data_IF_459905560767
#
_entry.id   IF_459905560767
#
_cell.length_a   1.000
_cell.length_b   1.000
_cell.length_c   1.000
_cell.angle_alpha   90.00
_cell.angle_beta   90.00
_cell.angle_gamma   90.00
#
_symmetry.space_group_name_H-M   'P 1'
#
loop_
_entity.id
_entity.type
_entity.pdbx_description
1 polymer ?
#
# COMPACT_ATOMS: atom_id res chain seq x y z
N UNK A 1 0.13 18.85 17.79
CA UNK A 1 0.37 18.03 16.85
C UNK A 1 1.00 16.61 17.39
N UNK A 2 0.41 15.66 17.53
CA UNK A 2 1.30 14.82 18.34
C UNK A 2 2.25 14.11 17.30
N UNK A 3 3.43 13.71 17.94
CA UNK A 3 4.40 12.63 17.22
C UNK A 3 4.58 11.14 17.79
N UNK A 4 4.46 10.13 17.11
CA UNK A 4 4.55 8.40 17.52
C UNK A 4 5.95 8.07 17.07
N UNK A 5 6.55 7.15 17.59
CA UNK A 5 7.99 6.64 17.93
C UNK A 5 7.73 4.84 17.15
N UNK A 6 8.03 4.63 16.49
CA UNK A 6 7.59 3.02 16.20
C UNK A 6 8.98 2.53 16.70
N UNK A 7 9.54 2.05 17.60
CA UNK A 7 10.97 1.54 18.27
C UNK A 7 11.22 0.01 17.07
N UNK A 8 12.49 -0.22 16.29
CA UNK A 8 12.68 -1.29 15.85
C UNK A 8 12.40 -1.37 15.02
N UNK A 9 11.72 -0.93 13.74
CA UNK A 9 10.89 -1.31 12.30
C UNK A 9 12.21 -1.99 11.91
N UNK A 10 11.76 -3.43 11.11
CA UNK A 10 12.08 -4.09 10.65
C UNK A 10 11.58 -4.54 8.65
N UNK A 11 12.94 -4.96 8.50
CA UNK A 11 12.26 -4.69 6.54
C UNK A 11 11.12 -3.71 6.71
N UNK A 12 12.12 -2.41 6.30
CA UNK A 12 11.18 -1.24 5.90
C UNK A 12 12.34 -0.14 5.39
N UNK A 13 11.38 0.51 3.85
CA UNK A 13 12.12 1.43 3.28
C UNK A 13 11.37 2.57 3.36
N UNK A 14 11.86 3.70 3.50
CA UNK A 14 10.61 4.55 3.06
C UNK A 14 10.69 4.65 1.42
N UNK A 15 11.54 4.66 0.63
CA UNK A 15 11.54 5.22 -1.11
C UNK A 15 11.28 4.00 -1.52
N UNK A 16 11.31 2.65 -0.89
CA UNK A 16 11.10 1.60 -1.48
C UNK A 16 9.43 1.25 -1.37
N UNK A 17 9.06 1.41 -0.22
CA UNK A 17 7.30 1.26 -0.08
C UNK A 17 6.73 2.33 -0.96
N UNK A 18 7.44 3.92 -0.65
CA UNK A 18 6.47 5.15 -1.60
C UNK A 18 6.42 5.24 -2.93
N UNK A 19 7.29 4.99 -3.87
CA UNK A 19 8.00 4.69 -4.88
C UNK A 19 7.88 3.39 -5.78
N UNK A 20 7.78 2.24 -5.21
CA UNK A 20 7.49 0.99 -6.01
C UNK A 20 5.93 0.95 -6.89
N UNK A 21 5.01 1.82 -6.42
CA UNK A 21 3.99 2.14 -7.43
C UNK A 21 2.64 1.37 -7.25
N UNK A 22 2.70 1.38 -5.60
CA UNK A 22 1.59 0.43 -5.25
C UNK A 22 0.70 1.89 -4.44
N UNK A 23 1.28 3.21 -4.63
CA UNK A 23 0.50 4.16 -3.70
C UNK A 23 0.93 5.59 -4.62
N UNK A 24 -0.24 6.41 -4.34
CA UNK A 24 0.41 7.90 -5.44
C UNK A 24 0.01 8.88 -4.31
N UNK A 25 -0.36 8.99 -3.04
CA UNK A 25 -0.33 10.06 -2.36
C UNK A 25 0.83 10.74 -1.45
N UNK A 26 2.08 9.81 -1.39
CA UNK A 26 2.99 9.92 -0.91
C UNK A 26 4.61 10.83 -1.61
N UNK A 27 4.57 12.21 -0.96
CA UNK A 27 5.68 12.80 -1.56
C UNK A 27 7.06 12.71 -0.40
N UNK A 28 7.62 12.19 -1.07
CA UNK A 28 9.42 13.02 -0.90
C UNK A 28 9.81 14.06 -0.33
N UNK A 29 10.15 14.40 0.81
CA UNK A 29 10.62 15.68 1.44
C UNK A 29 11.87 15.92 1.36
N UNK A 30 12.48 16.91 1.07
CA UNK A 30 14.10 17.15 1.04
C UNK A 30 14.95 16.59 2.36
N UNK A 31 14.55 16.57 2.83
CA UNK A 31 15.24 16.11 4.55
C UNK A 31 15.05 14.73 4.21
N UNK A 32 14.14 13.81 3.14
CA UNK A 32 14.49 12.64 2.99
C UNK A 32 13.25 11.55 3.54
N UNK A 33 12.07 12.63 4.62
CA UNK A 33 10.67 12.31 4.90
C UNK A 33 9.74 12.30 3.95
N UNK A 34 8.45 11.60 3.90
CA UNK A 34 7.97 11.08 3.17
C UNK A 34 6.74 11.82 4.35
N UNK A 35 5.39 13.04 3.46
CA UNK A 35 4.18 13.24 3.80
C UNK A 35 3.21 12.87 2.86
N UNK A 36 2.07 12.15 3.67
CA UNK A 36 1.24 11.85 2.51
C UNK A 36 0.24 11.91 3.44
N UNK A 37 -0.85 11.46 2.83
CA UNK A 37 -2.39 11.10 2.99
C UNK A 37 -2.91 9.84 2.67
N UNK A 38 -3.18 8.96 3.77
CA UNK A 38 -4.44 8.10 3.71
C UNK A 38 -5.40 7.98 4.98
N UNK A 39 -6.37 7.42 4.59
CA UNK A 39 -7.71 6.73 5.61
C UNK A 39 -7.51 8.61 6.17
N UNK A 40 -8.21 9.60 5.16
CA UNK A 40 -8.51 10.75 5.67
C UNK A 40 -7.59 11.36 6.95
N UNK A 41 -6.00 11.08 6.84
CA UNK A 41 -4.87 11.60 7.92
C UNK A 41 -3.64 11.63 7.31
N UNK A 42 -3.38 13.37 7.41
CA UNK A 42 -2.18 13.50 6.70
C UNK A 42 -1.31 13.61 7.96
N UNK A 43 -0.29 12.41 7.35
CA UNK A 43 1.13 12.45 8.58
C UNK A 43 2.87 12.74 7.65
N UNK A 44 3.60 12.81 8.34
CA UNK A 44 5.05 12.41 7.60
C UNK A 44 5.83 11.91 8.23
N UNK A 45 6.17 10.67 7.70
CA UNK A 45 7.50 9.52 8.04
C UNK A 45 8.42 9.75 8.21
N UNK A 46 9.65 9.64 8.82
CA UNK A 46 10.93 9.31 8.65
C UNK A 46 11.68 8.41 9.87
N UNK A 47 13.04 7.75 8.86
CA UNK A 47 13.19 7.13 9.27
C UNK A 47 14.79 7.52 10.05
N UNK A 48 14.66 7.24 12.02
CA UNK A 48 15.57 7.67 12.59
C UNK A 48 16.53 6.33 13.17
N UNK A 49 17.67 6.50 13.05
CA UNK A 49 18.80 5.53 13.99
C UNK A 49 18.09 5.53 15.46
N UNK A 50 18.15 4.81 16.23
CA UNK A 50 17.93 4.46 17.32
C UNK A 50 19.21 5.38 18.49
N UNK A 51 18.23 5.69 19.29
CA UNK A 51 19.38 7.18 20.26
C UNK A 51 19.13 6.44 21.34
N UNK A 52 20.06 6.06 22.43
CA UNK A 52 20.14 5.71 24.00
C UNK A 52 19.68 6.72 24.71
N UNK A 53 19.45 8.16 24.06
CA UNK A 53 18.86 9.39 24.83
C UNK A 53 17.23 9.04 25.05
N UNK A 54 16.89 9.27 26.39
CA UNK A 54 15.46 9.43 26.83
C UNK A 54 14.65 8.70 27.19
N UNK A 55 15.03 7.20 27.41
CA UNK A 55 14.20 6.18 28.46
C UNK A 55 13.85 6.86 29.33
N UNK A 56 13.85 7.66 30.07
CA UNK A 56 13.84 8.26 31.54
C UNK A 56 12.18 9.29 32.11
N UNK A 57 11.82 10.23 31.31
CA UNK A 57 10.74 10.14 30.75
C UNK A 57 9.08 9.95 30.25
N UNK A 58 8.97 8.85 29.44
CA UNK A 58 7.77 9.08 28.89
C UNK A 58 7.06 7.80 29.84
N UNK A 59 7.85 6.74 30.64
CA UNK A 59 7.05 5.45 31.32
C UNK A 59 6.34 5.80 32.49
N UNK A 60 6.35 7.19 32.84
CA UNK A 60 6.00 7.04 34.13
C UNK A 60 4.33 7.83 34.24
N UNK A 61 3.63 8.22 33.36
CA UNK A 61 2.20 8.51 33.32
C UNK A 61 1.49 7.57 32.78
N UNK A 62 2.18 5.88 32.29
CA UNK A 62 0.92 5.44 31.85
C UNK A 62 0.99 3.97 33.10
N UNK A 63 1.42 4.35 34.18
CA UNK A 63 1.19 2.56 35.19
C UNK A 63 0.49 3.33 36.51
N UNK A 64 -0.56 4.33 36.09
CA UNK A 64 -1.59 4.30 37.05
C UNK A 64 -2.86 3.71 36.84
N UNK A 65 -3.34 2.29 37.86
CA UNK A 65 -4.13 2.08 37.51
C UNK A 65 -5.05 0.76 36.41
N UNK A 66 -3.99 -0.20 37.17
CA UNK A 66 -5.22 -1.41 36.78
C UNK A 66 -4.77 -2.17 38.43
N UNK A 67 -5.68 -2.88 39.01
CA UNK A 67 -5.38 -3.83 40.08
C UNK A 67 -4.96 -5.03 40.07
N UNK A 68 -3.88 -5.51 40.60
CA UNK A 68 -3.32 -7.22 40.55
C UNK A 68 -4.19 -8.32 40.95
N UNK A 69 -5.18 -8.94 40.16
CA UNK A 69 -5.73 -9.96 40.00
C UNK A 69 -5.97 -10.54 38.31
N UNK A 70 -4.94 -11.56 37.88
CA UNK A 70 -5.20 -12.47 36.90
C UNK A 70 -3.76 -12.31 36.02
N UNK A 71 -2.88 -12.70 36.91
CA UNK A 71 -1.71 -13.30 35.53
C UNK A 71 -1.53 -14.95 36.13
N UNK A 72 -1.77 -15.32 34.60
CA UNK A 72 -0.96 -16.52 33.94
C UNK A 72 -0.19 -15.83 33.38
N UNK A 73 0.88 -15.84 33.77
CA UNK A 73 2.08 -15.06 32.69
C UNK A 73 2.63 -16.66 31.81
N UNK A 74 2.27 -16.58 30.62
CA UNK A 74 3.47 -17.38 29.85
C UNK A 74 4.81 -16.55 29.06
N UNK A 75 6.28 -16.77 29.69
CA UNK A 75 7.15 -16.00 29.62
C UNK A 75 7.55 -15.59 28.16
N UNK A 76 7.87 -14.60 27.93
CA UNK A 76 8.02 -13.97 26.72
C UNK A 76 9.48 -14.59 26.45
N UNK A 77 9.48 -15.29 25.44
CA UNK A 77 10.59 -15.98 24.40
C UNK A 77 11.41 -15.04 24.40
N UNK A 78 12.96 -15.15 24.67
CA UNK A 78 14.08 -14.39 24.44
C UNK A 78 14.32 -13.86 22.99
N UNK A 79 13.93 -12.45 23.50
CA UNK A 79 13.97 -11.87 21.96
C UNK A 79 15.25 -10.82 22.71
N UNK A 80 16.41 -11.24 21.68
CA UNK A 80 17.68 -10.78 21.88
C UNK A 80 17.31 -9.11 21.39
N UNK A 81 17.43 -8.51 22.12
CA UNK A 81 17.13 -6.99 22.34
C UNK A 81 18.44 -6.62 21.41
N UNK A 82 17.58 -5.98 19.65
CA UNK A 82 18.92 -5.27 19.05
C UNK A 82 19.39 -3.89 19.56
N UNK A 83 20.83 -3.92 19.81
CA UNK A 83 21.69 -2.77 20.86
C UNK A 83 20.82 -0.80 19.84
N UNK A 84 20.49 -0.60 20.47
CA UNK A 84 20.20 0.86 20.01
C UNK A 84 20.78 1.56 18.68
N UNK A 85 21.96 1.20 18.52
CA UNK A 85 23.07 1.68 18.16
C UNK A 85 22.80 1.65 16.26
N UNK A 86 22.12 -0.07 16.31
CA UNK A 86 21.99 -0.81 14.79
C UNK A 86 20.48 -0.88 15.00
N UNK A 87 19.31 -0.06 15.50
CA UNK A 87 18.33 -0.20 15.62
C UNK A 87 17.99 1.18 14.97
N UNK A 88 16.46 1.20 13.66
CA UNK A 88 15.83 1.96 12.72
C UNK A 88 14.20 1.75 13.51
N UNK A 89 14.20 3.13 13.82
CA UNK A 89 12.95 3.92 14.42
C UNK A 89 12.10 4.25 13.18
N UNK A 90 11.15 4.15 13.35
CA UNK A 90 10.08 4.77 12.21
C UNK A 90 9.05 6.23 13.14
N UNK A 91 9.72 7.24 12.81
CA UNK A 91 8.94 8.47 13.30
C UNK A 91 7.43 8.67 12.41
N UNK A 92 7.03 9.27 13.17
CA UNK A 92 5.22 9.71 12.37
C UNK A 92 4.59 10.89 13.12
N UNK A 93 5.03 12.08 12.44
CA UNK A 93 4.92 13.24 13.07
C UNK A 93 3.12 13.55 12.75
N UNK A 94 2.46 14.30 13.34
CA UNK A 94 0.91 14.34 13.44
C UNK A 94 -0.02 13.02 13.57
N UNK A 95 0.90 12.36 14.73
CA UNK A 95 0.25 10.74 14.38
C UNK A 95 0.12 10.63 16.88
N UNK A 96 -1.11 10.23 16.75
CA UNK A 96 -1.44 9.84 17.90
C UNK A 96 -1.26 8.65 18.08
N UNK A 97 -1.12 8.14 19.23
CA UNK A 97 -1.02 6.63 19.52
C UNK A 97 -1.77 5.47 19.05
N UNK A 98 -3.06 6.18 19.14
CA UNK A 98 -4.46 5.53 18.80
C UNK A 98 -4.04 5.40 17.27
N UNK A 99 -3.89 6.53 16.68
CA UNK A 99 -4.06 6.84 15.32
C UNK A 99 -3.11 6.07 14.65
N UNK A 100 -1.93 5.62 15.56
CA UNK A 100 -0.89 4.14 15.18
C UNK A 100 -1.47 2.90 15.10
N UNK A 101 -1.87 3.01 16.18
CA UNK A 101 -2.53 1.66 16.51
C UNK A 101 -3.86 0.75 15.44
N UNK A 102 -4.72 2.05 15.01
CA UNK A 102 -6.05 1.76 14.22
C UNK A 102 -5.84 1.77 12.62
N UNK A 103 -4.68 2.63 12.54
CA UNK A 103 -4.45 3.18 11.19
C UNK A 103 -3.60 2.92 10.79
N UNK A 104 -2.17 3.37 10.92
CA UNK A 104 -0.79 3.39 10.54
C UNK A 104 -0.34 1.77 10.75
N UNK A 105 -0.23 1.35 11.90
CA UNK A 105 0.16 -0.29 12.07
C UNK A 105 -0.32 -1.07 11.29
N UNK A 106 -1.89 -1.23 10.80
CA UNK A 106 -1.97 -2.17 9.70
C UNK A 106 -2.07 -1.48 8.25
N UNK A 107 -2.36 -0.26 8.21
CA UNK A 107 -1.63 0.28 7.26
C UNK A 107 -0.13 -0.11 6.28
N UNK A 108 0.76 -0.07 7.33
CA UNK A 108 1.75 -0.20 6.87
C UNK A 108 2.73 -1.83 6.89
N UNK A 109 1.68 -2.65 7.30
CA UNK A 109 1.21 -3.88 7.50
C UNK A 109 2.53 -4.41 8.60
N UNK A 110 2.61 -3.44 9.45
CA UNK A 110 4.11 -4.28 10.37
C UNK A 110 3.64 -5.45 10.98
N UNK A 111 2.19 -5.66 11.37
CA UNK A 111 2.50 -6.95 12.04
C UNK A 111 3.07 -8.30 11.35
N UNK A 112 3.06 -8.02 10.26
CA UNK A 112 3.80 -9.44 9.31
C UNK A 112 5.17 -9.52 9.52
N UNK A 113 5.67 -10.57 9.73
CA UNK A 113 7.09 -11.17 9.40
C UNK A 113 7.72 -11.02 8.09
N UNK A 114 7.86 -9.92 7.26
CA UNK A 114 9.12 -9.92 5.81
C UNK A 114 10.08 -10.50 5.86
N UNK A 115 10.56 -10.55 7.31
CA UNK A 115 11.69 -11.22 7.16
C UNK A 115 11.78 -13.18 6.88
N UNK A 116 10.73 -13.65 7.23
CA UNK A 116 10.73 -14.94 7.10
C UNK A 116 9.68 -15.18 5.88
N UNK A 117 9.33 -14.40 4.85
CA UNK A 117 8.57 -14.48 3.78
C UNK A 117 9.87 -13.99 2.63
N UNK A 118 10.83 -13.53 3.04
CA UNK A 118 12.13 -13.15 1.91
C UNK A 118 12.82 -14.18 1.81
N UNK A 119 12.89 -14.92 3.37
CA UNK A 119 13.67 -16.14 3.37
C UNK A 119 13.47 -17.12 2.53
N UNK A 120 12.19 -17.22 2.87
CA UNK A 120 11.31 -18.45 1.98
C UNK A 120 11.21 -18.35 0.05
N UNK A 121 10.73 -16.98 -0.34
CA UNK A 121 11.47 -16.62 -1.43
C UNK A 121 12.56 -16.88 -2.20
N UNK A 122 13.65 -16.42 -1.36
CA UNK A 122 14.68 -16.19 -1.88
C UNK A 122 15.63 -17.81 -1.68
N UNK A 123 15.22 -18.73 -0.95
CA UNK A 123 15.87 -20.25 -0.88
C UNK A 123 15.45 -21.11 -2.17
N UNK A 124 14.22 -20.73 -2.91
CA UNK A 124 13.89 -21.47 -4.18
C UNK A 124 14.35 -21.03 -5.14
N UNK A 125 14.74 -19.70 -5.45
CA UNK A 125 15.03 -18.97 -6.26
C UNK A 125 15.58 -17.88 -6.61
N UNK A 126 16.72 -18.03 -7.58
CA UNK A 126 18.05 -17.07 -7.38
C UNK A 126 17.93 -15.75 -8.14
N UNK A 127 16.48 -15.63 -8.52
CA UNK A 127 16.10 -14.08 -9.52
C UNK A 127 15.11 -12.97 -8.20
N UNK A 128 14.43 -14.37 -7.58
CA UNK A 128 13.90 -13.71 -5.91
C UNK A 128 15.11 -12.98 -4.69
N UNK A 129 16.28 -13.98 -4.85
CA UNK A 129 17.15 -13.37 -4.01
C UNK A 129 17.95 -12.09 -4.15
N UNK A 130 17.72 -11.79 -5.27
CA UNK A 130 18.81 -10.86 -6.51
C UNK A 130 17.40 -9.24 -6.08
N UNK A 131 16.12 -9.67 -6.38
CA UNK A 131 15.19 -8.80 -6.36
C UNK A 131 14.69 -8.32 -5.22
N UNK A 132 14.86 -9.39 -3.88
CA UNK A 132 14.30 -9.29 -2.46
C UNK A 132 15.91 -8.20 -1.99
N UNK A 133 17.34 -8.20 -3.26
CA UNK A 133 18.58 -7.57 -2.43
C UNK A 133 18.32 -6.08 -2.57
N UNK A 134 17.83 -6.09 -3.98
CA UNK A 134 17.74 -4.77 -4.68
C UNK A 134 16.83 -3.66 -4.20
N UNK A 135 15.51 -4.71 -3.78
CA UNK A 135 14.10 -3.77 -3.10
C UNK A 135 13.81 -4.37 -1.55
N UNK A 136 15.19 -4.41 -0.51
CA UNK A 136 15.10 -4.47 0.77
C UNK A 136 14.05 -3.27 1.34
N UNK A 137 13.32 -4.14 2.25
CA UNK A 137 12.16 -3.31 2.81
C UNK A 137 10.83 -2.49 2.46
N UNK A 138 10.36 -3.24 1.31
CA UNK A 138 9.41 -3.19 0.52
C UNK A 138 8.37 -3.67 1.46
N UNK A 139 7.36 -2.97 1.65
CA UNK A 139 5.84 -3.50 2.35
C UNK A 139 5.09 -3.36 1.34
N UNK A 140 3.73 -3.96 1.38
CA UNK A 140 2.39 -3.88 0.96
C UNK A 140 1.61 -3.44 1.74
N UNK A 141 1.62 -2.25 1.10
CA UNK A 141 0.34 -1.62 1.58
C UNK A 141 -1.07 -1.34 1.70
N UNK A 142 -1.63 -1.53 2.90
CA UNK A 142 -3.47 -2.33 2.99
C UNK A 142 -4.31 -0.61 2.70
N UNK A 143 -4.75 -0.08 1.35
CA UNK A 143 -4.85 0.81 0.98
C UNK A 143 -6.42 1.03 1.46
N UNK A 144 -7.18 1.88 1.70
CA UNK A 144 -8.38 2.06 0.91
C UNK A 144 -9.23 1.51 -0.34
N UNK A 145 -10.40 1.07 -0.27
CA UNK A 145 -10.97 -0.26 -1.64
C UNK A 145 -11.30 0.83 -2.69
N UNK A 146 -12.02 2.08 -2.40
CA UNK A 146 -12.29 3.06 -3.16
C UNK A 146 -11.29 4.13 -3.66
N UNK A 147 -10.54 4.58 -2.77
CA UNK A 147 -8.78 5.23 -3.49
C UNK A 147 -7.98 4.65 -4.17
N UNK A 148 -8.18 2.65 -3.79
CA UNK A 148 -7.53 2.29 -4.78
C UNK A 148 -7.84 1.97 -6.02
N UNK A 149 -8.97 1.41 -5.71
CA UNK A 149 -10.22 1.91 -7.70
C UNK A 149 -9.53 3.11 -8.65
N UNK A 150 -9.68 3.79 -7.39
CA UNK A 150 -9.40 5.21 -8.39
C UNK A 150 -8.17 5.19 -8.87
N UNK A 151 -7.58 5.04 -8.03
CA UNK A 151 -6.13 5.25 -8.41
C UNK A 151 -5.53 4.50 -9.36
N UNK A 152 -6.23 2.76 -9.50
CA UNK A 152 -5.60 1.96 -10.39
C UNK A 152 -6.50 2.05 -11.73
N UNK A 153 -7.19 2.87 -11.94
CA UNK A 153 -7.92 3.24 -13.25
C UNK A 153 -7.23 3.96 -13.64
N UNK A 154 -6.98 5.36 -12.85
CA UNK A 154 -5.46 6.31 -13.51
C UNK A 154 -4.71 5.51 -13.95
N UNK A 155 -4.14 4.76 -13.49
CA UNK A 155 -2.71 3.92 -13.65
C UNK A 155 -2.67 3.26 -15.54
N UNK A 156 -3.85 3.52 -15.29
CA UNK A 156 -3.94 2.18 -16.99
C UNK A 156 -3.05 3.13 -18.12
N UNK A 157 -2.23 2.90 -18.85
CA UNK A 157 -1.23 3.34 -19.98
C UNK A 157 -0.79 4.73 -19.10
N UNK A 158 -0.16 4.68 -18.21
CA UNK A 158 0.31 6.36 -17.24
C UNK A 158 1.61 6.15 -16.79
N UNK A 159 1.76 7.14 -16.17
CA UNK A 159 2.91 7.22 -15.62
C UNK A 159 3.01 7.51 -13.84
N UNK A 160 3.62 7.22 -12.89
CA UNK A 160 3.35 7.60 -11.80
C UNK A 160 3.30 9.24 -11.38
N UNK A 161 4.87 10.25 -12.15
CA UNK A 161 4.27 11.72 -11.61
C UNK A 161 2.59 11.89 -12.29
N UNK A 162 2.40 11.27 -13.71
CA UNK A 162 1.35 12.12 -13.89
C UNK A 162 -0.10 11.55 -13.49
N UNK A 163 -0.11 10.45 -12.65
CA UNK A 163 -1.28 9.46 -11.90
C UNK A 163 -1.18 10.37 -10.92
N UNK A 164 -0.28 10.91 -9.73
CA UNK A 164 -0.21 11.57 -8.59
C UNK A 164 -0.72 12.88 -9.06
N UNK A 165 -0.77 13.79 -9.85
CA UNK A 165 -1.25 14.74 -10.10
C UNK A 165 -2.41 14.57 -10.80
N UNK A 166 -3.09 13.55 -11.48
CA UNK A 166 -4.69 13.26 -11.36
C UNK A 166 -5.90 13.18 -10.76
N UNK A 167 -4.96 12.44 -9.33
CA UNK A 167 -5.36 12.03 -8.57
C UNK A 167 -5.51 13.61 -7.55
N UNK A 168 -4.13 14.38 -7.30
CA UNK A 168 -4.20 15.20 -6.21
C UNK A 168 -5.29 16.58 -7.14
N UNK A 169 -5.22 16.40 -8.32
CA UNK A 169 -6.27 17.71 -9.24
C UNK A 169 -7.73 17.33 -8.93
N UNK A 170 -8.04 16.17 -8.67
CA UNK A 170 -9.32 15.44 -8.79
C UNK A 170 -9.61 15.73 -7.08
N UNK A 171 -8.88 15.61 -6.07
CA UNK A 171 -9.12 15.25 -4.68
C UNK A 171 -9.00 16.88 -4.18
N UNK A 172 -8.10 17.99 -4.74
CA UNK A 172 -8.21 19.55 -4.37
C UNK A 172 -9.76 19.95 -5.06
N UNK A 173 -9.89 19.50 -6.32
CA UNK A 173 -10.97 20.17 -6.89
C UNK A 173 -12.56 19.52 -6.31
N UNK A 174 -12.74 18.28 -5.83
CA UNK A 174 -14.05 17.94 -5.56
C UNK A 174 -13.94 16.98 -4.08
N UNK A 175 -12.96 16.73 -3.94
CA UNK A 175 -12.58 16.42 -2.28
C UNK A 175 -12.60 16.89 -1.01
N UNK A 176 -13.22 16.14 0.15
CA UNK A 176 -13.03 17.03 1.18
C UNK A 176 -11.61 17.59 1.67
N UNK A 177 -11.62 18.39 2.50
CA UNK A 177 -10.44 18.75 3.43
C UNK A 177 -10.13 17.61 4.28
N UNK A 178 -8.76 17.15 4.35
CA UNK A 178 -8.29 16.13 5.03
C UNK A 178 -7.45 16.75 6.60
N UNK A 179 -6.46 18.14 6.21
CA UNK A 179 -5.82 18.60 7.04
C UNK A 179 -4.93 19.24 6.45
N UNK A 180 -4.04 20.23 7.15
CA UNK A 180 -3.03 20.71 6.76
C UNK A 180 -1.93 20.09 7.29
N UNK A 181 -0.41 20.04 6.84
CA UNK A 181 0.82 19.88 7.50
C UNK A 181 1.92 20.61 6.44
N UNK A 182 2.69 21.59 7.73
CA UNK A 182 3.54 22.30 7.36
C UNK A 182 2.95 23.66 6.20
N UNK A 183 1.87 23.97 6.25
CA UNK A 183 1.29 25.18 5.47
C UNK A 183 1.05 24.69 3.71
N UNK A 184 0.85 23.56 3.80
CA UNK A 184 0.11 22.56 3.00
C UNK A 184 -1.39 21.63 3.32
N UNK A 185 -2.55 22.27 2.68
CA UNK A 185 -3.65 21.87 2.73
C UNK A 185 -3.65 20.26 1.63
N UNK A 186 -4.42 19.53 2.32
CA UNK A 186 -4.76 17.99 1.80
C UNK A 186 -5.88 17.87 1.97
N UNK A 187 -6.40 16.93 0.85
CA UNK A 187 -7.70 16.49 0.52
C UNK A 187 -8.06 15.57 0.06
N UNK A 188 -8.71 14.42 0.83
CA UNK A 188 -9.59 13.33 0.38
C UNK A 188 -9.76 12.93 -1.09
N UNK A 189 -9.42 11.71 -1.74
CA UNK A 189 -10.09 11.46 -2.86
C UNK A 189 -11.90 11.58 -2.63
N UNK A 190 -12.32 12.12 -3.61
CA UNK A 190 -13.70 12.38 -3.54
C UNK A 190 -14.48 10.77 -3.58
N UNK A 191 -15.20 10.84 -2.43
CA UNK A 191 -16.19 9.82 -2.62
C UNK A 191 -16.95 9.00 -3.88
N UNK A 192 -17.46 7.51 -3.43
CA UNK A 192 -17.95 7.19 -4.85
C UNK A 192 -19.44 7.94 -4.91
N UNK A 193 -20.10 8.52 -4.17
CA UNK A 193 -20.92 9.07 -4.11
C UNK A 193 -20.91 10.85 -4.84
N UNK A 194 -19.95 11.71 -4.35
CA UNK A 194 -19.59 12.64 -5.02
C UNK A 194 -19.40 12.60 -6.32
N UNK A 195 -18.61 11.61 -6.91
CA UNK A 195 -18.20 11.17 -8.48
C UNK A 195 -19.09 10.81 -9.14
N UNK A 196 -20.16 9.81 -8.57
CA UNK A 196 -21.42 9.54 -9.23
C UNK A 196 -22.21 10.08 -9.86
N UNK A 197 -22.28 11.71 -8.81
CA UNK A 197 -23.55 12.79 -9.50
C UNK A 197 -22.31 13.95 -10.37
N UNK A 198 -21.26 13.38 -10.61
CA UNK A 198 -20.29 14.02 -12.24
C UNK A 198 -20.34 13.75 -12.96
N UNK A 199 -20.22 14.49 -14.30
CA UNK A 199 -19.94 14.29 -15.77
C UNK A 199 -18.43 14.20 -16.37
N UNK A 200 -18.05 13.25 -17.31
CA UNK A 200 -16.73 13.52 -17.75
C UNK A 200 -16.26 15.53 -17.85
N UNK A 201 -16.89 15.61 -18.42
CA UNK A 201 -17.03 17.33 -18.62
C UNK A 201 -16.26 17.97 -17.15
N UNK A 202 -16.87 17.49 -15.57
CA UNK A 202 -17.08 18.48 -14.79
C UNK A 202 -15.08 18.37 -14.01
N UNK A 203 -14.86 16.96 -14.92
CA UNK A 203 -13.23 16.39 -14.50
C UNK A 203 -12.51 16.68 -15.34
N UNK A 204 -13.45 17.32 -16.56
CA UNK A 204 -11.74 18.11 -17.27
C UNK A 204 -10.59 18.91 -16.80
N UNK A 205 -10.53 19.72 -15.86
CA UNK A 205 -9.63 20.21 -15.00
C UNK A 205 -8.68 19.33 -14.47
N UNK A 206 -8.92 18.23 -14.30
CA UNK A 206 -8.14 17.09 -13.81
C UNK A 206 -7.21 16.35 -14.38
N UNK A 207 -7.29 16.25 -15.75
CA UNK A 207 -6.67 16.32 -16.67
C UNK A 207 -6.69 14.45 -16.83
N UNK A 208 -7.42 13.36 -16.41
CA UNK A 208 -7.84 12.10 -16.54
C UNK A 208 -7.78 11.93 -17.77
N UNK A 209 -7.93 12.66 -19.22
CA UNK A 209 -8.07 11.81 -20.27
C UNK A 209 -9.39 10.76 -20.24
N UNK A 210 -9.27 9.90 -21.31
CA UNK A 210 -10.46 8.84 -21.53
C UNK A 210 -10.38 8.28 -20.21
N UNK A 211 -10.23 8.35 -18.87
CA UNK A 211 -10.14 7.35 -18.02
C UNK A 211 -11.15 8.03 -17.48
N UNK A 212 -11.58 9.45 -17.08
CA UNK A 212 -12.92 10.00 -16.61
C UNK A 212 -14.01 9.43 -16.65
N UNK A 213 -14.66 9.41 -17.83
CA UNK A 213 -16.14 8.57 -18.11
C UNK A 213 -15.98 7.14 -17.15
N UNK A 214 -14.60 6.58 -17.20
CA UNK A 214 -14.61 5.27 -16.21
C UNK A 214 -14.92 5.51 -14.78
N UNK A 215 -14.33 6.45 -14.36
CA UNK A 215 -14.51 6.98 -13.03
C UNK A 215 -15.64 7.44 -12.67
N UNK A 216 -16.22 8.08 -13.30
CA UNK A 216 -17.83 8.65 -12.91
C UNK A 216 -18.73 7.01 -12.76
N UNK A 217 -18.60 6.29 -14.02
CA UNK A 217 -19.54 5.08 -14.30
C UNK A 217 -19.04 4.30 -13.50
N UNK A 218 -17.68 3.87 -12.93
CA UNK A 218 -17.07 2.66 -11.54
C UNK A 218 -18.16 3.34 -10.48
N UNK A 219 -18.19 4.70 -10.16
CA UNK A 219 -18.91 5.62 -9.10
C UNK A 219 -20.10 5.00 -8.95
N UNK A 220 -21.01 5.37 -10.05
CA UNK A 220 -22.35 5.03 -10.75
C UNK A 220 -22.74 3.41 -10.02
N UNK A 221 -22.05 2.62 -10.47
CA UNK A 221 -21.87 1.58 -10.09
C UNK A 221 -21.92 0.70 -8.65
N UNK A 222 -21.13 1.32 -7.82
CA UNK A 222 -20.53 1.29 -6.71
C UNK A 222 -21.92 1.96 -5.76
N UNK A 223 -22.39 2.52 -6.45
CA UNK A 223 -23.95 3.39 -5.72
C UNK A 223 -24.79 2.52 -5.81
N UNK A 224 -25.07 1.67 -7.06
CA UNK A 224 -26.22 1.17 -7.56
C UNK A 224 -26.17 -0.21 -6.36
N UNK A 225 -24.79 -0.70 -6.56
CA UNK A 225 -24.80 -1.65 -5.22
C UNK A 225 -24.75 -1.54 -3.57
N UNK A 226 -25.36 -0.03 -3.68
CA UNK A 226 -25.08 0.29 -1.90
C UNK A 226 -24.02 0.96 -1.73
N UNK A 227 -23.86 1.06 -2.06
CA UNK A 227 -22.05 2.43 -1.71
C UNK A 227 -20.94 1.15 -1.43
N UNK A 228 -19.67 1.57 -1.25
CA UNK A 228 -18.25 0.98 -1.29
C UNK A 228 -18.01 0.68 -0.17
N UNK A 229 -18.96 0.21 0.91
CA UNK A 229 -19.36 -0.32 1.89
C UNK A 229 -19.88 -2.01 1.52
N UNK A 230 -20.63 -1.84 1.00
CA UNK A 230 -21.30 -3.07 -0.25
C UNK A 230 -20.32 -3.99 -0.81
N UNK A 231 -19.70 -3.06 -1.54
CA UNK A 231 -18.89 -3.48 -2.17
C UNK A 231 -17.89 -4.19 -1.45
N UNK A 232 -17.42 -3.40 -0.86
CA UNK A 232 -15.85 -4.31 0.16
C UNK A 232 -16.71 -5.80 1.00
N UNK A 233 -17.82 -5.83 1.52
CA UNK A 233 -18.50 -7.06 2.16
C UNK A 233 -18.52 -8.17 0.77
N UNK A 234 -18.68 -7.38 -0.38
CA UNK A 234 -18.97 -8.83 -1.83
C UNK A 234 -17.59 -9.08 -1.44
N UNK A 235 -16.91 -8.86 -1.57
CA UNK A 235 -15.26 -8.75 -1.75
C UNK A 235 -14.67 -9.50 -0.87
N UNK A 236 -15.18 -9.22 0.06
CA UNK A 236 -14.88 -10.09 1.61
C UNK A 236 -15.29 -11.43 1.34
N UNK A 237 -16.06 -11.34 1.20
CA UNK A 237 -16.92 -12.90 0.86
C UNK A 237 -16.29 -13.82 -0.23
N UNK A 238 -15.72 -13.29 -1.48
CA UNK A 238 -15.15 -13.90 -2.14
C UNK A 238 -14.21 -14.95 -1.58
N UNK A 239 -14.17 -15.94 -1.74
CA UNK A 239 -13.34 -17.26 -1.11
C UNK A 239 -11.83 -17.48 -1.96
N UNK A 240 -11.70 -16.94 -3.49
CA UNK A 240 -10.39 -16.42 -4.22
C UNK A 240 -10.32 -15.36 -4.33
N UNK A 241 -8.94 -15.35 -4.63
CA UNK A 241 -8.45 -13.80 -5.30
C UNK A 241 -9.33 -13.64 -7.06
N UNK A 242 -9.68 -14.74 -7.79
CA UNK A 242 -10.24 -14.67 -8.86
C UNK A 242 -11.44 -14.51 -9.02
N UNK A 243 -12.11 -15.01 -7.98
CA UNK A 243 -13.10 -14.58 -7.50
C UNK A 243 -14.33 -13.15 -7.30
N UNK A 244 -12.81 -12.13 -6.06
CA UNK A 244 -12.60 -11.37 -6.23
C UNK A 244 -12.18 -10.40 -7.39
N UNK A 245 -11.37 -10.48 -7.87
CA UNK A 245 -10.99 -10.13 -9.97
C UNK A 245 -12.57 -9.93 -10.62
N UNK A 246 -13.20 -11.09 -10.70
CA UNK A 246 -14.37 -11.46 -11.37
C UNK A 246 -15.58 -10.58 -10.60
N UNK A 247 -15.60 -10.32 -9.96
CA UNK A 247 -16.16 -9.46 -9.72
C UNK A 247 -15.70 -7.97 -9.75
N UNK A 248 -14.78 -7.37 -9.35
CA UNK A 248 -13.69 -6.23 -9.42
C UNK A 248 -14.16 -6.02 -11.26
N UNK A 249 -13.81 -6.77 -12.38
CA UNK A 249 -14.38 -6.49 -13.84
C UNK A 249 -15.72 -6.55 -13.89
N UNK A 250 -17.03 -6.44 -13.57
CA UNK A 250 -17.97 -5.47 -13.92
C UNK A 250 -17.72 -4.44 -13.42
N UNK A 251 -17.36 -3.66 -12.98
CA UNK A 251 -16.67 -2.00 -13.03
C UNK A 251 -15.97 -1.75 -14.28
N UNK A 252 -16.73 -0.79 -14.49
CA UNK A 252 -16.07 0.47 -15.95
C UNK A 252 -14.59 0.10 -15.56
N UNK A 253 -14.06 -0.11 -16.63
CA UNK A 253 -12.64 0.46 -16.67
C UNK A 253 -11.86 -0.52 -15.67
N UNK A 254 -12.38 -1.32 -15.08
CA UNK A 254 -11.84 -2.30 -14.55
C UNK A 254 -11.51 -3.41 -15.16
N UNK A 255 -10.05 -3.81 -15.98
CA UNK A 255 -9.30 -5.02 -16.37
C UNK A 255 -8.67 -5.55 -15.51
N UNK A 256 -8.34 -6.71 -16.39
CA UNK A 256 -7.66 -7.92 -15.48
C UNK A 256 -6.36 -7.66 -14.12
N UNK A 257 -5.60 -6.84 -15.12
CA UNK A 257 -4.77 -6.06 -14.41
C UNK A 257 -4.87 -5.32 -13.65
N UNK A 258 -5.97 -4.12 -13.47
CA UNK A 258 -6.46 -3.39 -12.60
C UNK A 258 -7.06 -4.65 -11.20
N UNK A 259 -8.48 -4.93 -11.56
CA UNK A 259 -8.72 -5.85 -10.54
C UNK A 259 -7.79 -6.81 -9.80
N UNK A 260 -6.60 -6.93 -10.37
CA UNK A 260 -5.19 -8.04 -9.51
C UNK A 260 -4.80 -6.24 -8.35
N UNK A 261 -4.56 -5.25 -9.18
CA UNK A 261 -4.03 -4.41 -8.62
C UNK A 261 -4.69 -3.61 -7.26
N UNK A 262 -6.47 -4.00 -7.49
CA UNK A 262 -7.56 -3.49 -6.63
C UNK A 262 -7.40 -4.90 -5.20
N UNK A 263 -7.19 -5.95 -5.66
CA UNK A 263 -6.83 -7.36 -5.11
C UNK A 263 -6.12 -7.08 -4.04
N UNK A 264 -4.75 -7.06 -4.27
CA UNK A 264 -3.66 -7.09 -3.47
C UNK A 264 -3.39 -5.61 -2.55
N UNK A 265 -3.74 -4.45 -3.59
CA UNK A 265 -3.25 -3.13 -2.39
C UNK A 265 -4.52 -2.93 -1.54
N UNK A 266 -5.97 -3.00 -2.41
CA UNK A 266 -7.31 -2.58 -1.70
C UNK A 266 -7.29 -3.66 -1.18
N UNK A 267 -7.46 -4.67 -0.99
CA UNK A 267 -7.86 -6.01 0.18
C UNK A 267 -7.01 -6.53 0.73
N UNK A 268 -5.76 -6.17 0.22
CA UNK A 268 -4.98 -7.51 0.86
C UNK A 268 -4.62 -8.79 0.42
N UNK A 269 -4.73 -9.42 -0.60
CA UNK A 269 -5.05 -10.44 -1.23
C UNK A 269 -3.70 -10.52 -1.38
N UNK A 270 -2.51 -11.00 -0.55
CA UNK A 270 -1.22 -11.31 -0.95
C UNK A 270 -0.92 -12.06 -1.81
N UNK A 271 -1.86 -12.96 -2.24
CA UNK A 271 -1.91 -14.15 -3.22
C UNK A 271 -2.18 -14.04 -4.86
N UNK A 272 -2.67 -12.88 -4.96
CA UNK A 272 -3.02 -12.09 -6.28
C UNK A 272 -1.55 -11.23 -6.97
N UNK A 273 -0.92 -11.64 -8.55
CA UNK A 273 -0.22 -11.27 -8.79
C UNK A 273 -0.50 -10.71 -9.90
N UNK A 274 -0.57 -8.85 -9.67
CA UNK A 274 -0.59 -8.36 -11.08
C UNK A 274 0.42 -8.37 -11.99
N UNK A 275 -0.48 -8.31 -12.64
CA UNK A 275 1.11 -8.72 -14.50
C UNK A 275 0.64 -6.91 -15.53
N UNK A 276 1.57 -6.61 -15.25
CA UNK A 276 1.79 -5.25 -16.09
C UNK A 276 2.77 -5.55 -17.24
N UNK A 277 3.00 -4.45 -17.90
CA UNK A 277 3.99 -4.27 -18.68
C UNK A 277 5.71 -4.68 -17.82
N UNK A 278 5.90 -4.66 -16.99
CA UNK A 278 7.02 -4.69 -16.69
C UNK A 278 7.62 -5.96 -15.83
N UNK A 279 5.97 -6.65 -15.42
CA UNK A 279 6.18 -7.82 -14.73
C UNK A 279 6.31 -9.10 -15.87
N UNK A 280 5.30 -8.35 -17.27
CA UNK A 280 5.44 -9.46 -18.53
C UNK A 280 7.12 -9.35 -18.52
N UNK A 281 7.64 -8.23 -18.44
CA UNK A 281 9.16 -8.18 -18.87
C UNK A 281 9.97 -9.38 -18.15
N UNK A 282 9.38 -9.26 -16.67
CA UNK A 282 10.69 -9.58 -16.01
C UNK A 282 10.32 -11.52 -15.99
N UNK A 283 8.57 -11.60 -16.28
CA UNK A 283 8.56 -13.36 -16.62
C UNK A 283 9.22 -13.63 -17.65
N UNK A 284 9.37 -12.70 -18.53
CA UNK A 284 9.62 -13.23 -19.96
C UNK A 284 11.37 -13.27 -19.52
N UNK A 285 12.01 -12.74 -19.56
CA UNK A 285 13.35 -12.10 -19.40
C UNK A 285 14.49 -13.12 -18.60
N UNK A 286 13.44 -13.30 -17.44
CA UNK A 286 14.60 -14.10 -16.45
C UNK A 286 13.97 -15.22 -16.09
N UNK A 287 11.97 -15.58 -16.44
CA UNK A 287 11.88 -17.19 -16.36
C UNK A 287 11.68 -17.80 -17.64
N UNK A 288 11.81 -16.81 -19.12
CA UNK A 288 11.48 -17.54 -20.06
C UNK A 288 9.89 -17.87 -20.34
N UNK A 289 9.26 -17.00 -19.97
CA UNK A 289 7.61 -17.31 -19.76
C UNK A 289 7.49 -16.52 -21.04
N UNK A 290 6.26 -16.67 -22.11
CA UNK A 290 6.37 -15.96 -23.53
C UNK A 290 5.97 -14.37 -23.06
N UNK A 291 5.74 -13.33 -23.27
CA UNK A 291 4.83 -11.85 -22.74
C UNK A 291 3.40 -12.11 -23.19
N UNK A 292 3.21 -13.12 -23.86
CA UNK A 292 1.87 -13.07 -24.07
C UNK A 292 1.13 -14.07 -23.30
N UNK A 293 1.86 -15.31 -22.48
CA UNK A 293 1.82 -16.09 -22.05
C UNK A 293 0.87 -15.85 -20.60
N UNK A 294 -0.06 -15.32 -20.03
CA UNK A 294 -0.75 -14.25 -19.14
C UNK A 294 -0.65 -16.01 -17.96
N UNK A 295 -1.63 -16.96 -19.02
CA UNK A 295 -2.36 -17.96 -18.16
C UNK A 295 -0.92 -18.80 -17.79
N UNK A 296 -0.18 -18.53 -18.07
CA UNK A 296 1.71 -19.38 -17.76
C UNK A 296 2.19 -18.51 -16.72
N UNK A 297 2.16 -17.11 -16.61
CA UNK A 297 2.45 -16.19 -15.73
C UNK A 297 1.96 -16.67 -14.27
N UNK A 298 0.32 -16.30 -14.67
CA UNK A 298 0.17 -16.74 -13.30
C UNK A 298 0.25 -18.34 -12.64
N UNK A 299 0.26 -19.15 -13.76
CA UNK A 299 0.19 -20.52 -13.11
C UNK A 299 1.84 -20.67 -12.04
N UNK A 300 2.56 -19.87 -12.92
CA UNK A 300 3.86 -20.30 -12.22
C UNK A 300 4.03 -19.36 -10.84
N UNK A 301 2.93 -18.20 -11.07
CA UNK A 301 3.61 -17.06 -9.72
C UNK A 301 2.31 -18.00 -8.39
N UNK A 302 1.27 -18.75 -8.78
CA UNK A 302 0.90 -19.71 -7.89
C UNK A 302 1.42 -20.94 -7.70
N UNK A 303 2.34 -21.38 -8.33
CA UNK A 303 3.07 -22.97 -8.31
C UNK A 303 4.59 -22.14 -6.80
N UNK A 304 4.54 -21.07 -7.36
CA UNK A 304 6.27 -20.74 -7.16
C UNK A 304 6.41 -20.05 -5.90
N UNK A 305 5.15 -18.69 -5.64
CA UNK A 305 4.99 -18.18 -4.95
C UNK A 305 3.97 -18.20 -4.04
N UNK A 306 2.89 -18.90 -4.35
CA UNK A 306 1.84 -19.00 -3.50
C UNK A 306 1.13 -17.75 -2.79
N UNK A 307 0.50 -17.99 -1.50
CA UNK A 307 0.39 -17.09 -0.92
C UNK A 307 0.90 -16.13 -0.85
N UNK A 308 2.22 -15.69 -1.35
CA UNK A 308 3.38 -14.63 -0.77
C UNK A 308 3.21 -14.00 -2.50
N UNK A 309 2.42 -14.37 -3.73
CA UNK A 309 2.65 -14.16 -4.90
C UNK A 309 2.59 -12.44 -5.00
N UNK A 310 1.94 -11.44 -4.70
CA UNK A 310 2.11 -10.43 -4.42
C UNK A 310 3.18 -8.98 -4.05
N UNK A 311 4.03 -10.17 -2.61
CA UNK A 311 5.24 -10.26 -2.19
C UNK A 311 6.33 -10.00 -3.49
N UNK A 312 6.01 -10.98 -3.84
CA UNK A 312 7.03 -11.65 -5.26
C UNK A 312 6.81 -10.49 -6.22
N UNK A 313 5.88 -10.57 -6.64
CA UNK A 313 5.74 -9.04 -7.31
C UNK A 313 5.94 -7.84 -7.31
N UNK A 314 5.99 -7.37 -6.18
CA UNK A 314 6.45 -6.02 -5.60
C UNK A 314 7.89 -6.00 -5.87
N UNK A 315 9.08 -6.95 -5.66
CA UNK A 315 10.19 -7.12 -5.92
C UNK A 315 10.60 -7.27 -7.10
N UNK A 316 9.92 -7.93 -7.86
CA UNK A 316 10.59 -8.43 -9.37
C UNK A 316 10.00 -6.65 -10.51
N UNK A 317 8.91 -6.38 -9.60
CA UNK A 317 8.42 -5.10 -10.25
C UNK A 317 9.90 -3.83 -10.25
N UNK A 318 9.84 -4.04 -9.18
CA UNK A 318 11.02 -2.94 -8.38
C UNK A 318 12.78 -3.32 -9.21
N UNK A 319 13.12 -4.51 -9.02
CA UNK A 319 14.08 -4.92 -9.46
C UNK A 319 14.24 -4.61 -11.08
N UNK A 320 13.00 -5.31 -11.79
CA UNK A 320 12.99 -4.84 -13.81
C UNK A 320 13.37 -3.52 -13.76
N UNK A 321 12.57 -2.37 -13.06
CA UNK A 321 12.62 -0.92 -13.47
C UNK A 321 13.95 -0.51 -12.92
N UNK A 322 14.86 -1.05 -11.45
CA UNK A 322 16.37 -0.23 -11.74
C UNK A 322 17.20 -0.92 -12.69
N UNK A 323 17.03 -2.39 -13.81
CA UNK A 323 17.75 -2.90 -14.29
C UNK A 323 17.97 -1.87 -15.73
N UNK A 324 16.55 -1.36 -16.48
CA UNK A 324 16.48 -0.36 -17.39
C UNK A 324 16.51 0.73 -17.35
N UNK A 325 16.80 1.44 -15.82
CA UNK A 325 17.04 2.75 -15.80
C UNK A 325 19.10 2.95 -15.97
#
# INVERSE_FOLDING_TARGET
MGKYIYEGVKDFDLDNIFDCGQCFRWSRQPDGSYTGIARGKVVNMSLQKGSDGDQAGRYAESRRAVPPESRTAVPPENRTAVPPENRTDLVIDNCTEEDFQKIWRPYLDLDRDYGAIKSKLAESDNVMAKAIEGGSGIRILRQELWETMVSFILSQNNNIPRIKGCIENLSRLFGRPAGEYRGTEYFNVPSAEVMANLTAGDLAPCRLGYRAPYLVETARQVMAKGGIEAVAAELEAAATPEEACRYLMEFQGVGPKVASCIALFGLGRLEAFPIDVWVRRVMNRLYGIDEKDIKGMNAYAAEHFGENGGIAQQYLFYYIRGLDE
#
